data_IF_346619836134
#
_entry.id   IF_346619836134
#
_cell.length_a   1.000
_cell.length_b   1.000
_cell.length_c   1.000
_cell.angle_alpha   90.00
_cell.angle_beta   90.00
_cell.angle_gamma   90.00
#
_symmetry.space_group_name_H-M   'P 1'
#
loop_
_entity.id
_entity.type
_entity.pdbx_description
1 polymer ?
#
# COMPACT_ATOMS: atom_id res chain seq x y z
N UNK A 1 7.56 41.23 -1.43
CA UNK A 1 7.77 42.18 -0.23
C UNK A 1 6.92 41.69 0.85
N UNK A 2 7.29 41.89 2.14
CA UNK A 2 6.69 41.52 3.81
C UNK A 2 6.52 39.93 3.16
N UNK A 3 6.54 39.44 4.49
CA UNK A 3 6.97 39.79 6.06
C UNK A 3 7.05 38.05 6.70
N UNK A 4 7.85 37.97 7.68
CA UNK A 4 7.97 37.34 8.95
C UNK A 4 7.02 35.62 9.31
N UNK A 5 8.06 34.85 9.25
CA UNK A 5 7.75 33.22 10.11
C UNK A 5 8.51 33.75 11.87
N UNK A 6 7.51 32.89 12.80
CA UNK A 6 8.12 33.78 13.93
C UNK A 6 7.76 32.43 14.56
N UNK A 7 8.57 32.39 15.92
CA UNK A 7 8.65 32.47 17.29
C UNK A 7 9.39 30.26 17.53
N UNK A 8 10.07 29.69 17.87
CA UNK A 8 10.29 30.05 19.34
C UNK A 8 11.32 29.11 19.73
N UNK A 9 12.41 30.04 20.18
CA UNK A 9 13.76 29.48 20.96
C UNK A 9 13.58 30.03 22.88
N UNK A 10 13.85 29.43 23.71
CA UNK A 10 14.04 29.77 25.08
C UNK A 10 14.69 29.14 25.53
N UNK A 11 16.30 29.30 25.99
CA UNK A 11 16.95 30.52 27.02
C UNK A 11 17.39 30.03 28.41
N UNK A 12 19.38 30.12 28.33
CA UNK A 12 19.87 29.54 29.52
C UNK A 12 19.58 30.61 30.55
N UNK A 13 20.09 30.33 31.38
CA UNK A 13 20.33 31.28 32.60
C UNK A 13 21.75 30.48 33.73
N UNK A 14 22.89 31.14 33.76
CA UNK A 14 23.66 30.92 34.82
C UNK A 14 23.63 31.59 35.67
N UNK A 15 24.01 30.90 36.57
CA UNK A 15 24.69 32.28 37.72
C UNK A 15 26.08 31.98 38.96
N UNK A 16 27.12 32.76 38.75
CA UNK A 16 28.27 32.65 39.42
C UNK A 16 28.14 32.92 40.64
N UNK A 17 29.13 32.68 42.00
CA UNK A 17 29.67 33.44 43.12
C UNK A 17 31.10 33.15 42.95
N UNK A 18 31.83 33.46 43.37
CA UNK A 18 32.98 33.98 43.64
C UNK A 18 33.30 34.14 45.45
N UNK A 19 34.42 33.75 46.26
CA UNK A 19 34.70 34.46 47.24
C UNK A 19 36.25 33.72 47.28
N UNK A 20 36.81 34.63 47.84
CA UNK A 20 38.30 34.25 48.51
C UNK A 20 38.57 34.60 49.71
N UNK A 21 39.39 33.87 50.32
CA UNK A 21 40.09 34.21 51.33
C UNK A 21 41.13 33.54 51.83
N UNK A 22 42.80 34.33 51.75
CA UNK A 22 43.85 33.83 52.05
C UNK A 22 44.27 34.29 53.35
N UNK A 23 44.90 32.88 54.05
CA UNK A 23 45.78 33.14 55.81
C UNK A 23 47.02 32.83 55.35
N UNK A 24 47.74 33.19 56.09
CA UNK A 24 49.38 32.71 56.22
C UNK A 24 49.69 31.65 57.09
N UNK A 25 50.68 31.03 56.60
CA UNK A 25 51.66 30.03 57.30
C UNK A 25 52.60 30.98 58.54
N UNK A 26 52.90 30.47 59.67
CA UNK A 26 53.86 30.50 60.85
C UNK A 26 53.88 29.53 61.87
N UNK A 27 54.86 29.12 62.04
CA UNK A 27 55.50 27.97 63.05
C UNK A 27 54.76 28.89 64.39
N UNK A 28 54.66 27.29 65.89
CA UNK A 28 54.86 27.48 67.08
C UNK A 28 54.85 26.11 67.39
N UNK A 29 55.84 25.93 68.83
CA UNK A 29 56.00 24.18 69.03
C UNK A 29 54.95 23.60 70.13
N UNK A 30 55.22 22.29 69.46
CA UNK A 30 54.87 21.26 71.07
C UNK A 30 53.66 21.03 71.33
N UNK A 31 53.21 19.28 71.66
CA UNK A 31 53.00 18.42 72.11
C UNK A 31 51.24 18.41 72.60
N UNK A 32 50.71 17.44 71.87
CA UNK A 32 49.61 16.29 73.10
C UNK A 32 49.62 15.44 72.21
N UNK A 33 49.52 14.17 72.81
CA UNK A 33 48.70 13.06 72.29
C UNK A 33 48.19 12.26 70.96
N UNK A 34 49.10 12.46 70.17
CA UNK A 34 48.76 10.74 68.94
C UNK A 34 48.40 9.54 69.40
N UNK A 35 47.30 9.54 69.29
CA UNK A 35 46.68 8.27 69.20
C UNK A 35 46.88 7.26 68.23
N UNK A 36 47.85 6.54 67.82
CA UNK A 36 48.10 5.92 66.89
C UNK A 36 46.85 4.98 66.81
N UNK A 37 45.82 4.81 65.56
CA UNK A 37 44.93 4.14 65.29
C UNK A 37 45.86 3.41 63.97
N UNK A 38 46.42 2.69 64.11
CA UNK A 38 47.07 1.90 62.75
C UNK A 38 45.87 1.52 62.78
N UNK A 39 45.56 1.89 61.09
CA UNK A 39 44.45 1.44 60.07
C UNK A 39 45.40 0.15 59.66
N UNK A 40 44.76 -1.05 60.40
CA UNK A 40 44.47 -2.04 59.86
C UNK A 40 44.44 -2.06 58.35
N UNK A 41 45.10 -2.36 57.13
CA UNK A 41 45.36 -2.36 55.72
C UNK A 41 44.19 -4.07 55.64
N UNK A 42 42.91 -3.04 54.98
CA UNK A 42 41.81 -3.93 54.77
C UNK A 42 42.52 -4.90 53.34
N UNK A 43 41.94 -6.10 53.72
CA UNK A 43 43.06 -7.30 52.69
C UNK A 43 42.39 -6.90 51.13
N UNK A 44 43.56 -6.80 50.49
CA UNK A 44 43.41 -6.53 49.34
C UNK A 44 42.58 -7.66 48.67
N UNK A 45 41.21 -7.70 48.43
CA UNK A 45 40.60 -8.56 47.26
C UNK A 45 41.43 -9.08 46.66
N UNK A 46 41.51 -10.49 46.26
CA UNK A 46 42.26 -10.99 44.79
C UNK A 46 41.23 -10.92 44.02
N UNK A 47 41.34 -9.92 42.96
CA UNK A 47 40.30 -9.51 41.51
C UNK A 47 40.91 -11.15 40.80
N UNK A 48 39.58 -11.71 40.31
CA UNK A 48 39.87 -12.85 39.42
C UNK A 48 38.93 -12.59 38.14
N UNK A 49 39.25 -13.34 37.05
CA UNK A 49 37.83 -12.84 35.94
C UNK A 49 37.24 -13.85 36.66
N UNK A 50 35.58 -12.45 36.03
CA UNK A 50 34.17 -13.22 36.06
C UNK A 50 33.64 -14.56 35.60
N UNK A 51 32.74 -15.07 36.08
CA UNK A 51 32.13 -16.36 35.35
C UNK A 51 31.39 -16.05 34.76
N UNK A 52 30.42 -16.20 33.51
CA UNK A 52 29.55 -16.43 32.55
C UNK A 52 28.78 -17.40 32.05
N UNK A 53 27.83 -17.65 32.10
CA UNK A 53 26.85 -18.38 31.12
C UNK A 53 25.94 -18.24 30.31
N UNK A 54 25.55 -18.32 29.63
CA UNK A 54 24.03 -18.28 28.84
C UNK A 54 23.06 -19.11 29.41
N UNK A 55 22.05 -18.74 29.37
CA UNK A 55 20.47 -18.87 30.09
C UNK A 55 19.87 -20.03 28.86
N UNK A 56 19.64 -18.81 27.86
CA UNK A 56 18.86 -19.22 26.74
C UNK A 56 19.44 -18.03 25.88
N UNK A 57 19.04 -18.67 24.39
CA UNK A 57 18.50 -18.30 23.26
C UNK A 57 16.97 -18.17 22.90
N UNK A 58 16.49 -17.16 23.23
CA UNK A 58 15.23 -17.15 22.32
C UNK A 58 14.49 -15.96 21.26
N UNK A 59 13.33 -16.19 20.83
CA UNK A 59 13.51 -14.92 19.51
C UNK A 59 13.60 -15.27 18.72
N UNK A 60 14.58 -16.26 17.91
CA UNK A 60 14.95 -16.07 17.04
C UNK A 60 14.12 -16.64 15.31
N UNK A 61 14.23 -15.48 14.59
CA UNK A 61 13.42 -14.96 13.60
C UNK A 61 14.51 -14.76 12.36
N UNK A 62 14.38 -14.25 11.34
CA UNK A 62 15.11 -14.05 10.14
C UNK A 62 16.17 -13.39 10.57
N UNK A 63 16.17 -11.93 10.92
CA UNK A 63 17.13 -10.76 11.04
C UNK A 63 17.41 -10.61 12.82
N UNK A 64 16.76 -11.36 13.34
CA UNK A 64 17.05 -11.25 15.34
C UNK A 64 17.04 -12.50 15.82
N UNK A 65 17.83 -11.95 17.46
CA UNK A 65 17.70 -13.16 18.40
C UNK A 65 18.08 -12.12 19.49
N UNK A 66 17.10 -12.90 20.68
CA UNK A 66 17.81 -12.69 22.15
C UNK A 66 18.19 -13.23 22.31
N UNK A 67 19.92 -13.31 23.64
CA UNK A 67 20.36 -13.82 24.01
C UNK A 67 20.13 -13.02 25.69
N UNK A 68 19.69 -14.29 26.58
CA UNK A 68 19.99 -14.07 28.23
C UNK A 68 21.03 -14.99 28.56
N UNK A 69 21.76 -13.60 29.16
CA UNK A 69 22.92 -14.17 29.47
C UNK A 69 22.82 -13.80 31.42
N UNK A 70 23.74 -14.35 32.28
CA UNK A 70 24.40 -14.18 33.51
C UNK A 70 25.57 -13.87 33.63
N UNK A 71 26.38 -12.97 34.43
CA UNK A 71 27.59 -13.11 35.25
C UNK A 71 26.95 -13.94 36.39
N UNK A 72 27.74 -14.81 36.51
CA UNK A 72 27.30 -15.85 37.85
C UNK A 72 28.27 -15.77 39.17
N UNK A 73 29.31 -15.36 38.72
CA UNK A 73 30.80 -14.32 39.41
C UNK A 73 30.92 -13.52 38.99
N UNK A 74 31.41 -12.37 39.55
CA UNK A 74 32.43 -11.24 39.45
C UNK A 74 33.54 -11.20 39.56
N UNK A 75 33.97 -12.65 40.89
CA UNK A 75 35.45 -12.58 40.57
C UNK A 75 35.74 -11.55 41.63
N UNK A 76 35.21 -10.76 42.84
CA UNK A 76 34.89 -9.51 42.97
C UNK A 76 35.85 -8.57 42.94
N UNK A 77 35.47 -8.60 41.30
CA UNK A 77 35.94 -7.09 40.47
C UNK A 77 34.37 -6.37 40.15
N UNK A 78 34.92 -5.01 39.55
CA UNK A 78 33.46 -4.38 39.06
C UNK A 78 33.20 -4.93 37.76
N UNK A 79 32.37 -5.07 37.64
CA UNK A 79 31.82 -5.03 35.65
C UNK A 79 31.48 -4.08 35.11
N UNK A 80 32.41 -3.52 34.52
CA UNK A 80 32.33 -2.29 33.64
C UNK A 80 31.83 -2.58 32.42
N UNK A 81 31.66 -3.68 31.89
CA UNK A 81 31.25 -3.86 30.47
C UNK A 81 30.68 -5.69 30.49
N UNK A 82 29.44 -5.52 29.52
CA UNK A 82 28.98 -7.11 29.38
C UNK A 82 27.90 -6.90 28.39
N UNK A 83 27.86 -7.98 27.32
CA UNK A 83 27.32 -8.33 26.49
C UNK A 83 27.70 -9.49 25.72
N UNK A 84 27.22 -9.75 24.46
CA UNK A 84 27.43 -11.12 23.68
C UNK A 84 28.97 -10.75 22.88
N UNK A 85 29.35 -11.63 21.78
CA UNK A 85 30.68 -11.68 21.47
C UNK A 85 29.64 -12.86 20.23
N UNK A 86 29.42 -12.37 19.17
CA UNK A 86 28.79 -13.24 18.30
C UNK A 86 29.64 -13.37 17.01
N UNK A 87 29.54 -14.73 16.46
CA UNK A 87 30.52 -15.01 15.12
C UNK A 87 29.23 -15.96 13.92
N UNK A 88 30.15 -16.22 13.26
CA UNK A 88 29.09 -17.20 12.02
C UNK A 88 30.46 -18.25 11.93
N UNK A 89 31.66 -18.05 12.23
CA UNK A 89 32.37 -19.25 12.72
C UNK A 89 32.68 -19.61 14.12
N UNK A 90 32.37 -21.25 14.39
CA UNK A 90 32.57 -21.27 15.65
C UNK A 90 33.95 -21.21 16.44
N UNK A 91 34.52 -21.06 17.52
CA UNK A 91 35.38 -20.83 18.18
C UNK A 91 36.00 -19.65 17.46
N UNK A 92 35.80 -18.69 16.83
CA UNK A 92 36.37 -17.63 16.19
C UNK A 92 37.29 -16.71 16.93
N UNK A 93 37.56 -15.84 16.92
CA UNK A 93 38.14 -14.57 16.92
C UNK A 93 37.66 -13.58 16.41
N UNK A 94 37.09 -13.67 14.96
CA UNK A 94 36.16 -12.76 14.40
C UNK A 94 35.06 -12.80 14.22
N UNK A 95 34.28 -11.66 14.64
CA UNK A 95 33.17 -11.93 15.51
C UNK A 95 32.78 -9.88 16.07
N UNK A 96 31.74 -10.12 15.68
CA UNK A 96 31.17 -8.60 16.71
C UNK A 96 30.55 -8.55 17.92
N UNK A 97 30.88 -7.25 18.88
CA UNK A 97 30.61 -6.95 20.07
C UNK A 97 28.89 -6.86 20.67
N UNK A 98 28.18 -6.91 20.45
CA UNK A 98 26.67 -6.56 21.24
C UNK A 98 26.63 -6.39 22.47
N UNK A 99 26.57 -5.02 22.77
CA UNK A 99 25.94 -4.75 24.47
C UNK A 99 24.84 -4.81 25.49
N UNK A 100 24.84 -5.37 26.54
CA UNK A 100 23.37 -5.48 27.02
C UNK A 100 22.84 -4.23 26.77
N UNK A 101 21.40 -4.89 26.09
CA UNK A 101 20.32 -4.33 26.55
C UNK A 101 19.47 -3.94 27.60
N UNK A 102 19.51 -4.82 28.32
CA UNK A 102 18.97 -4.43 29.53
C UNK A 102 19.95 -5.21 31.00
N UNK A 103 19.60 -4.89 31.98
CA UNK A 103 20.68 -5.96 33.12
C UNK A 103 19.71 -5.75 34.67
N UNK A 104 19.65 -7.03 35.10
CA UNK A 104 18.89 -6.92 36.22
C UNK A 104 19.72 -7.25 37.32
N UNK A 105 19.35 -7.06 38.25
CA UNK A 105 20.52 -7.11 39.65
C UNK A 105 21.86 -7.23 39.23
N UNK A 106 22.93 -7.57 39.85
CA UNK A 106 24.21 -7.81 39.70
C UNK A 106 24.47 -8.71 38.65
N UNK A 107 23.70 -9.50 38.05
CA UNK A 107 24.38 -10.46 37.57
C UNK A 107 23.45 -10.67 35.80
N UNK A 108 22.10 -10.71 35.95
CA UNK A 108 21.51 -11.58 34.93
C UNK A 108 21.21 -10.17 33.80
N UNK A 109 21.87 -10.52 32.19
CA UNK A 109 21.23 -9.83 31.13
C UNK A 109 20.80 -9.99 30.21
N UNK A 110 20.46 -9.36 29.22
CA UNK A 110 19.89 -9.34 27.79
C UNK A 110 20.32 -8.61 26.84
N UNK A 111 20.72 -9.32 25.91
CA UNK A 111 21.12 -8.57 24.05
C UNK A 111 19.63 -9.48 23.47
N UNK A 112 19.10 -8.00 22.67
CA UNK A 112 18.76 -7.95 21.68
C UNK A 112 19.86 -7.59 20.27
N UNK A 113 20.11 -9.36 19.66
CA UNK A 113 20.64 -9.28 18.28
C UNK A 113 19.87 -8.47 16.86
N UNK A 114 20.13 -7.89 16.28
CA UNK A 114 19.56 -7.28 14.94
C UNK A 114 20.22 -7.06 14.01
N UNK A 115 19.79 -7.19 12.91
CA UNK A 115 20.88 -7.14 11.38
C UNK A 115 21.21 -8.55 11.07
N UNK A 116 20.73 -9.20 11.82
CA UNK A 116 21.52 -10.54 11.41
C UNK A 116 20.89 -11.39 10.11
N UNK A 117 21.55 -12.36 9.02
CA UNK A 117 20.98 -12.77 8.00
C UNK A 117 20.19 -14.30 7.74
N UNK A 118 19.62 -13.80 7.25
CA UNK A 118 18.68 -15.31 7.22
C UNK A 118 19.34 -16.83 6.83
N UNK A 119 18.88 -17.72 7.42
CA UNK A 119 19.61 -18.54 7.31
C UNK A 119 20.73 -19.28 7.71
N UNK A 120 21.54 -18.36 8.89
CA UNK A 120 22.73 -18.32 8.76
C UNK A 120 22.99 -18.94 9.93
N UNK A 121 23.95 -19.77 10.59
CA UNK A 121 24.04 -19.93 11.61
C UNK A 121 24.98 -19.37 12.76
N UNK A 122 24.88 -18.69 13.65
CA UNK A 122 25.67 -18.00 14.24
C UNK A 122 25.74 -18.29 15.73
N UNK A 123 27.17 -17.64 16.21
CA UNK A 123 27.59 -18.60 17.70
C UNK A 123 27.86 -17.45 18.90
N UNK A 124 27.22 -17.44 19.76
CA UNK A 124 27.13 -16.26 20.77
C UNK A 124 28.00 -16.72 21.86
N UNK A 125 29.03 -16.26 22.46
CA UNK A 125 29.72 -16.04 24.01
C UNK A 125 29.45 -15.11 24.77
N UNK A 126 29.26 -15.28 25.67
CA UNK A 126 28.72 -13.76 26.61
C UNK A 126 30.28 -13.46 27.15
N UNK A 127 29.94 -12.31 27.18
CA UNK A 127 31.15 -11.77 27.41
C UNK A 127 31.56 -10.38 28.55
N UNK A 128 32.22 -10.15 29.38
CA UNK A 128 32.50 -9.13 30.83
C UNK A 128 33.69 -8.93 30.56
N UNK A 129 33.80 -7.66 31.10
CA UNK A 129 35.15 -6.63 31.47
C UNK A 129 34.88 -6.59 33.06
N UNK A 130 35.50 -7.11 33.65
CA UNK A 130 36.26 -6.64 35.48
C UNK A 130 37.57 -6.50 35.06
N UNK A 131 38.20 -5.71 36.18
CA UNK A 131 39.15 -5.39 36.93
C UNK A 131 40.30 -6.36 36.51
N UNK A 132 40.33 -7.56 36.29
CA UNK A 132 41.10 -8.85 35.71
C UNK A 132 41.27 -8.58 34.58
N UNK A 133 40.05 -8.31 33.51
CA UNK A 133 40.57 -8.17 32.22
C UNK A 133 39.14 -8.23 31.38
N UNK A 134 39.10 -8.93 30.25
CA UNK A 134 37.72 -9.50 29.40
C UNK A 134 37.89 -10.73 29.52
N UNK A 135 36.65 -11.79 30.04
CA UNK A 135 36.65 -12.72 29.91
C UNK A 135 35.44 -12.90 29.24
N UNK A 136 35.28 -14.65 28.25
CA UNK A 136 34.27 -14.80 27.53
C UNK A 136 33.63 -16.22 28.07
N UNK A 137 33.02 -16.07 28.32
CA UNK A 137 31.67 -17.88 28.87
C UNK A 137 31.73 -18.84 27.76
N UNK A 138 30.59 -19.75 28.18
CA UNK A 138 30.90 -20.81 27.26
C UNK A 138 30.25 -20.74 25.64
N UNK A 139 30.08 -21.16 24.48
CA UNK A 139 29.89 -20.65 23.64
C UNK A 139 28.43 -21.62 23.35
N UNK A 140 26.95 -20.96 22.69
CA UNK A 140 26.10 -21.44 22.16
C UNK A 140 26.26 -21.34 20.74
N UNK A 141 25.22 -21.90 20.10
CA UNK A 141 24.77 -21.61 18.48
C UNK A 141 23.45 -21.44 18.56
N UNK A 142 22.44 -21.03 17.36
CA UNK A 142 21.16 -20.69 17.03
C UNK A 142 21.39 -20.28 15.86
N UNK A 143 20.42 -21.08 14.81
CA UNK A 143 20.23 -20.66 13.45
C UNK A 143 19.53 -19.85 12.92
N UNK A 144 19.06 -18.80 12.42
CA UNK A 144 18.36 -17.64 12.05
C UNK A 144 17.34 -18.14 10.97
N UNK A 145 15.82 -17.86 10.58
CA UNK A 145 14.84 -18.49 9.91
C UNK A 145 14.82 -17.87 8.50
N UNK A 146 14.20 -18.35 7.96
CA UNK A 146 14.58 -18.38 6.27
C UNK A 146 13.13 -16.92 5.99
N UNK A 147 13.24 -15.58 5.34
CA UNK A 147 12.58 -14.70 5.05
C UNK A 147 11.19 -15.52 4.38
N UNK A 148 10.50 -15.00 5.23
CA UNK A 148 8.94 -15.38 4.51
C UNK A 148 8.37 -14.49 2.90
N UNK A 149 8.02 -15.16 1.78
CA UNK A 149 8.25 -14.29 0.66
C UNK A 149 6.72 -13.57 1.01
N UNK A 150 6.39 -12.32 -0.08
CA UNK A 150 4.86 -11.75 -0.36
C UNK A 150 4.49 -13.26 -0.72
N UNK A 151 2.93 -12.50 -0.59
CA UNK A 151 1.48 -13.51 -1.06
C UNK A 151 0.81 -12.67 -1.68
N UNK A 152 0.33 -12.73 -2.94
CA UNK A 152 -0.36 -11.40 -3.78
C UNK A 152 -1.78 -12.89 -3.57
N UNK A 153 -2.82 -11.91 -3.34
CA UNK A 153 -4.59 -12.75 -3.99
C UNK A 153 -4.57 -13.37 -5.12
N UNK A 154 -4.59 -14.48 -4.89
CA UNK A 154 -5.00 -15.62 -6.42
C UNK A 154 -6.31 -15.54 -6.78
N UNK A 155 -7.18 -14.12 -6.29
CA UNK A 155 -8.52 -14.48 -6.27
C UNK A 155 -9.03 -12.93 -6.45
N UNK A 156 -8.43 -11.93 -7.61
CA UNK A 156 -8.62 -10.77 -7.79
C UNK A 156 -9.51 -10.67 -9.49
N UNK A 157 -10.24 -9.43 -9.17
CA UNK A 157 -11.41 -9.40 -10.36
C UNK A 157 -10.61 -8.96 -11.36
N UNK A 158 -10.62 -8.39 -12.84
CA UNK A 158 -9.89 -7.99 -13.67
C UNK A 158 -10.89 -7.65 -14.60
N UNK A 159 -10.93 -6.87 -15.04
CA UNK A 159 -12.21 -5.99 -16.23
C UNK A 159 -11.76 -5.40 -17.70
N UNK A 160 -11.96 -5.75 -19.06
CA UNK A 160 -11.42 -5.40 -20.26
C UNK A 160 -12.48 -4.02 -20.62
N UNK A 161 -12.16 -3.13 -21.06
CA UNK A 161 -12.58 -2.64 -21.96
C UNK A 161 -12.09 -3.04 -23.50
N UNK A 162 -12.10 -2.16 -25.02
CA UNK A 162 -11.53 -2.31 -26.16
C UNK A 162 -9.55 -2.43 -25.87
N UNK A 163 -9.51 -1.42 -25.43
CA UNK A 163 -7.99 -1.02 -25.29
C UNK A 163 -7.48 -0.76 -24.01
N UNK A 164 -8.29 -1.18 -23.02
CA UNK A 164 -7.76 -0.80 -21.53
C UNK A 164 -8.28 -2.43 -21.00
N UNK A 165 -7.32 -2.60 -19.60
CA UNK A 165 -7.44 -3.23 -18.59
C UNK A 165 -7.45 -2.94 -17.45
N UNK A 166 -8.23 -3.05 -16.60
CA UNK A 166 -8.57 -2.89 -14.69
C UNK A 166 -8.28 -4.45 -14.06
N UNK A 167 -7.04 -4.02 -13.25
CA UNK A 167 -7.04 -5.38 -12.63
C UNK A 167 -6.53 -4.35 -11.50
N UNK A 168 -7.20 -5.59 -10.31
CA UNK A 168 -7.07 -5.45 -9.06
C UNK A 168 -5.95 -5.97 -8.35
N UNK A 169 -4.98 -5.24 -7.41
CA UNK A 169 -4.06 -6.19 -6.63
C UNK A 169 -4.10 -5.88 -5.34
N UNK A 170 -4.14 -7.30 -4.39
CA UNK A 170 -3.88 -7.36 -3.78
C UNK A 170 -2.88 -8.26 -2.46
N UNK A 171 -2.70 -7.52 -1.74
CA UNK A 171 -0.66 -8.51 -1.25
C UNK A 171 -1.34 -8.78 0.12
N UNK A 172 -1.89 -10.01 0.24
CA UNK A 172 -2.61 -10.37 1.87
C UNK A 172 -0.92 -10.70 2.78
N UNK A 173 0.06 -10.86 2.09
CA UNK A 173 1.42 -11.12 2.98
C UNK A 173 2.42 -10.27 2.37
N UNK A 174 2.91 -8.93 3.12
CA UNK A 174 4.39 -8.45 2.70
C UNK A 174 5.49 -9.45 2.71
N UNK A 175 5.61 -10.49 3.61
CA UNK A 175 6.74 -11.39 3.88
C UNK A 175 7.34 -10.64 5.03
N UNK A 176 9.01 -11.07 4.82
CA UNK A 176 9.73 -10.13 6.19
C UNK A 176 10.88 -9.38 5.39
N UNK A 177 10.62 -9.11 4.06
CA UNK A 177 12.18 -8.83 3.47
C UNK A 177 10.55 -7.02 3.07
N UNK A 178 11.77 -5.90 3.35
CA UNK A 178 11.38 -4.81 2.18
C UNK A 178 10.93 -4.65 1.33
N UNK A 179 9.78 -3.72 0.84
CA UNK A 179 9.47 -3.58 -0.36
C UNK A 179 10.29 -2.43 -1.07
N UNK A 180 10.71 -2.47 -2.21
CA UNK A 180 10.89 -1.51 -2.82
C UNK A 180 10.61 -0.62 -4.24
N UNK A 181 9.68 -2.09 -5.04
CA UNK A 181 9.11 -1.33 -6.25
C UNK A 181 7.62 -2.38 -5.89
N UNK A 182 6.57 -1.83 -6.50
CA UNK A 182 5.67 -2.92 -6.54
C UNK A 182 4.48 -2.65 -7.83
N UNK A 183 3.22 -3.42 -9.02
CA UNK A 183 2.88 -3.15 -9.65
C UNK A 183 2.69 -4.10 -10.40
N UNK A 184 2.49 -3.73 -11.52
CA UNK A 184 1.91 -5.76 -13.16
C UNK A 184 2.87 -5.40 -13.96
N UNK A 185 3.19 -6.09 -13.99
CA UNK A 185 3.37 -6.97 -15.48
C UNK A 185 2.73 -7.61 -16.13
N UNK A 186 2.94 -7.53 -18.02
CA UNK A 186 2.00 -7.89 -18.62
C UNK A 186 2.63 -8.25 -20.17
N UNK A 187 2.02 -9.33 -20.97
CA UNK A 187 2.17 -9.26 -22.09
C UNK A 187 1.42 -10.22 -22.97
N UNK A 188 1.62 -10.41 -24.28
CA UNK A 188 0.78 -11.45 -25.15
C UNK A 188 1.36 -12.96 -24.92
N UNK A 189 2.49 -13.43 -24.20
CA UNK A 189 2.97 -14.59 -23.91
C UNK A 189 2.91 -14.77 -22.38
N UNK A 190 2.79 -16.14 -21.97
CA UNK A 190 2.90 -16.64 -20.80
C UNK A 190 4.00 -16.47 -19.89
N UNK A 191 3.59 -16.45 -18.70
CA UNK A 191 4.60 -15.97 -17.49
C UNK A 191 5.04 -14.66 -17.78
N UNK A 192 4.38 -13.44 -17.91
CA UNK A 192 5.41 -12.16 -18.07
C UNK A 192 6.19 -11.68 -16.66
N UNK A 193 7.40 -11.05 -16.73
CA UNK A 193 8.39 -11.22 -15.88
C UNK A 193 8.15 -9.37 -15.88
N UNK A 194 9.30 -8.69 -15.08
CA UNK A 194 9.58 -7.48 -15.63
C UNK A 194 10.46 -7.04 -16.42
N UNK A 195 10.71 -7.92 -17.04
CA UNK A 195 11.08 -7.73 -18.44
C UNK A 195 10.39 -7.08 -19.56
N UNK A 196 9.08 -7.53 -19.49
CA UNK A 196 8.10 -7.47 -20.09
C UNK A 196 7.58 -6.02 -20.35
N UNK A 197 6.32 -5.50 -20.50
CA UNK A 197 5.69 -4.78 -20.33
C UNK A 197 5.34 -4.47 -19.10
N UNK A 198 5.46 -3.33 -18.03
CA UNK A 198 5.54 -3.28 -16.60
C UNK A 198 5.07 -1.53 -16.39
N UNK A 199 4.10 -1.52 -15.16
CA UNK A 199 3.68 -0.51 -14.50
C UNK A 199 3.95 -0.04 -13.32
N UNK A 200 4.82 0.38 -12.64
CA UNK A 200 5.57 0.81 -11.46
C UNK A 200 3.81 1.33 -10.60
N UNK A 201 3.06 1.07 -9.59
CA UNK A 201 2.66 1.66 -8.82
C UNK A 201 3.56 2.49 -8.08
N UNK A 202 2.71 3.87 -7.69
CA UNK A 202 3.67 4.83 -7.45
C UNK A 202 3.64 5.26 -6.04
N UNK A 203 3.03 3.83 -5.25
CA UNK A 203 3.14 4.01 -3.60
C UNK A 203 3.29 2.38 -3.26
N UNK A 204 3.68 1.90 -2.01
CA UNK A 204 3.60 0.51 -1.35
C UNK A 204 2.58 0.30 -0.51
N UNK A 205 1.02 0.23 -1.34
CA UNK A 205 -0.01 -0.14 -0.82
C UNK A 205 -0.66 -1.80 -1.05
N UNK A 206 -1.08 -1.94 0.45
CA UNK A 206 -1.98 -3.39 0.22
C UNK A 206 -2.57 -4.25 -0.70
N UNK A 207 -3.63 -3.05 -1.32
CA UNK A 207 -4.74 -3.14 -2.47
C UNK A 207 -4.76 -2.01 -3.15
N UNK A 208 -4.83 -2.37 -4.55
CA UNK A 208 -5.07 -1.11 -5.15
C UNK A 208 -5.49 -1.50 -6.70
N UNK A 209 -6.04 -0.50 -7.63
CA UNK A 209 -6.51 -0.88 -8.55
C UNK A 209 -5.66 -0.49 -10.05
N UNK A 210 -5.45 -1.15 -10.67
CA UNK A 210 -4.04 -0.74 -11.85
C UNK A 210 -5.16 -0.53 -13.38
N UNK A 211 -5.26 0.44 -14.32
CA UNK A 211 -5.64 0.90 -15.25
C UNK A 211 -4.21 0.37 -16.03
N UNK A 212 -4.43 -0.62 -17.04
CA UNK A 212 -3.46 -0.57 -18.40
C UNK A 212 -4.42 -0.49 -19.84
N UNK A 213 -3.42 0.65 -20.35
CA UNK A 213 -3.88 1.46 -21.67
C UNK A 213 -3.08 0.72 -23.30
N UNK A 214 -3.76 1.53 -23.69
CA UNK A 214 -2.93 1.32 -25.50
C UNK A 214 -2.87 -0.11 -25.83
N UNK A 215 -3.82 -1.49 -25.03
CA UNK A 215 -3.73 -2.76 -25.91
C UNK A 215 -4.57 -2.77 -27.31
N UNK A 216 -4.22 -4.05 -27.34
CA UNK A 216 -4.93 -4.55 -29.18
C UNK A 216 -6.16 -4.69 -28.71
N UNK A 217 -7.64 -4.54 -29.77
CA UNK A 217 -8.47 -4.99 -29.53
C UNK A 217 -8.86 -6.52 -29.13
N UNK A 218 -9.32 -7.29 -28.76
CA UNK A 218 -9.74 -8.79 -29.30
C UNK A 218 -8.55 -9.61 -29.10
N UNK A 219 -7.89 -8.85 -28.10
CA UNK A 219 -6.52 -9.57 -28.07
C UNK A 219 -6.17 -10.24 -26.59
N UNK A 220 -6.15 -11.15 -26.49
CA UNK A 220 -5.37 -12.11 -25.13
C UNK A 220 -4.02 -11.86 -24.64
N UNK A 221 -4.16 -10.95 -22.90
CA UNK A 221 -3.54 -10.89 -22.41
C UNK A 221 -3.20 -11.64 -21.06
N UNK A 222 -1.62 -11.56 -20.54
CA UNK A 222 -1.30 -12.28 -19.42
C UNK A 222 -0.89 -11.39 -18.29
N UNK A 223 -0.87 -11.30 -17.69
CA UNK A 223 -0.55 -10.58 -16.52
C UNK A 223 -0.61 -11.17 -15.04
N UNK A 224 0.53 -10.60 -14.15
CA UNK A 224 1.04 -10.50 -12.86
C UNK A 224 0.91 -9.12 -12.07
N UNK A 225 0.55 -9.40 -10.86
CA UNK A 225 1.05 -8.40 -10.45
C UNK A 225 2.32 -8.94 -9.74
N UNK A 226 3.71 -7.72 -9.65
CA UNK A 226 4.90 -7.98 -8.85
C UNK A 226 5.07 -7.14 -7.43
N UNK A 227 6.03 -7.38 -7.25
CA UNK A 227 7.12 -6.34 -6.46
C UNK A 227 8.51 -6.78 -6.45
N UNK A 228 9.44 -5.98 -6.11
CA UNK A 228 10.59 -6.24 -5.39
C UNK A 228 11.13 -6.27 -4.27
N UNK A 229 11.60 -6.90 -3.93
CA UNK A 229 12.12 -7.21 -2.08
C UNK A 229 13.71 -7.79 -2.23
N UNK A 230 14.64 -6.88 -1.17
CA UNK A 230 15.70 -7.53 -1.46
C UNK A 230 16.68 -7.47 -3.11
N UNK A 231 16.25 -6.87 -3.99
CA UNK A 231 16.68 -6.58 -5.43
C UNK A 231 15.94 -7.68 -6.41
N UNK A 232 15.39 -8.62 -5.38
CA UNK A 232 14.22 -9.78 -6.45
C UNK A 232 12.86 -9.82 -6.88
N UNK A 233 12.45 -10.56 -7.93
CA UNK A 233 11.28 -10.06 -8.43
C UNK A 233 10.17 -11.39 -7.27
N UNK A 234 9.13 -10.70 -6.92
CA UNK A 234 8.40 -11.84 -6.37
C UNK A 234 6.95 -11.36 -7.50
N UNK A 235 6.29 -12.31 -7.95
CA UNK A 235 5.14 -12.43 -8.62
C UNK A 235 4.02 -12.66 -8.10
N UNK A 236 2.49 -12.61 -8.31
CA UNK A 236 1.43 -13.04 -7.71
C UNK A 236 1.22 -14.67 -8.86
N UNK A 237 0.25 -14.53 -9.19
CA UNK A 237 -0.49 -15.53 -9.73
C UNK A 237 -0.98 -15.13 -11.02
N UNK A 238 -0.37 -15.65 -12.28
CA UNK A 238 -1.12 -15.48 -13.47
C UNK A 238 -2.38 -15.02 -13.82
N UNK A 239 -2.77 -13.80 -14.14
CA UNK A 239 -4.42 -13.38 -14.68
C UNK A 239 -4.07 -14.10 -16.29
N UNK A 240 -5.42 -14.27 -17.00
CA UNK A 240 -5.49 -14.74 -18.32
C UNK A 240 -7.20 -13.70 -18.57
N UNK A 241 -6.90 -12.55 -19.60
CA UNK A 241 -7.96 -11.90 -19.86
C UNK A 241 -7.82 -11.62 -21.27
N UNK A 242 -8.83 -11.17 -21.79
CA UNK A 242 -9.43 -10.60 -23.21
C UNK A 242 -9.84 -9.30 -23.27
N UNK A 243 -9.20 -8.78 -24.01
CA UNK A 243 -9.85 -6.96 -24.40
C UNK A 243 -10.67 -7.18 -25.17
N UNK A 244 -12.07 -6.61 -25.25
CA UNK A 244 -13.15 -7.02 -26.05
C UNK A 244 -13.00 -6.36 -27.25
N UNK A 245 -14.38 -6.55 -28.42
CA UNK A 245 -14.22 -5.51 -29.65
C UNK A 245 -14.63 -4.36 -29.25
N UNK A 246 -14.05 -3.08 -30.18
CA UNK A 246 -14.77 -1.84 -29.66
C UNK A 246 -16.50 -2.12 -30.17
N UNK A 247 -16.85 -1.50 -29.64
CA UNK A 247 -18.60 -0.85 -29.56
C UNK A 247 -18.05 -0.56 -31.29
N UNK A 248 -19.87 -0.53 -32.13
CA UNK A 248 -20.07 0.37 -32.96
C UNK A 248 -21.91 1.17 -32.83
N UNK A 249 -21.46 2.02 -31.93
CA UNK A 249 -22.45 2.99 -31.68
C UNK A 249 -22.47 4.02 -32.23
N UNK A 250 -23.23 4.67 -32.77
CA UNK A 250 -23.18 5.92 -33.40
C UNK A 250 -24.45 6.66 -33.53
N UNK A 251 -24.08 8.03 -33.57
CA UNK A 251 -25.30 8.77 -33.52
C UNK A 251 -25.71 9.30 -34.66
N UNK A 252 -27.02 10.17 -35.07
CA UNK A 252 -27.23 11.08 -36.28
C UNK A 252 -27.81 12.68 -35.46
N UNK A 253 -27.80 13.41 -35.84
CA UNK A 253 -28.78 14.22 -35.51
C UNK A 253 -30.07 14.48 -36.17
N UNK A 254 -30.77 14.60 -35.74
CA UNK A 254 -32.84 14.73 -36.36
C UNK A 254 -32.20 16.25 -36.99
N UNK A 255 -32.33 16.56 -38.30
CA UNK A 255 -32.71 17.98 -38.89
C UNK A 255 -31.21 18.23 -39.21
N UNK A 256 -31.03 19.70 -39.30
CA UNK A 256 -29.67 20.28 -39.91
C UNK A 256 -29.17 20.67 -38.47
N UNK A 257 -28.04 19.96 -38.13
CA UNK A 257 -26.59 20.25 -37.33
C UNK A 257 -26.13 21.57 -37.26
N UNK A 258 -26.54 22.40 -37.01
CA UNK A 258 -25.98 23.82 -37.08
C UNK A 258 -25.14 24.49 -35.88
N UNK A 259 -24.03 24.31 -35.91
CA UNK A 259 -22.92 24.21 -35.22
C UNK A 259 -22.90 26.13 -34.46
N UNK A 260 -23.13 26.83 -35.35
CA UNK A 260 -23.38 28.49 -34.81
C UNK A 260 -24.68 28.65 -33.75
N UNK A 261 -25.28 27.97 -33.57
CA UNK A 261 -26.45 27.47 -32.39
C UNK A 261 -25.27 26.74 -31.08
N UNK A 262 -25.15 27.33 -30.01
CA UNK A 262 -24.41 26.83 -28.99
C UNK A 262 -24.76 25.88 -28.48
N UNK A 263 -25.99 25.55 -28.19
CA UNK A 263 -26.64 24.10 -28.19
C UNK A 263 -26.16 23.05 -29.13
N UNK A 264 -26.25 22.98 -30.22
CA UNK A 264 -26.20 21.64 -31.26
C UNK A 264 -24.59 22.14 -31.03
N UNK A 265 -23.85 22.96 -30.51
CA UNK A 265 -22.24 22.52 -30.31
C UNK A 265 -22.16 21.88 -29.00
N UNK A 266 -22.90 22.27 -28.02
CA UNK A 266 -22.83 21.40 -26.89
C UNK A 266 -23.36 19.48 -26.42
N UNK A 267 -24.69 19.65 -27.85
CA UNK A 267 -25.46 18.18 -27.88
C UNK A 267 -24.04 17.57 -28.87
N UNK A 268 -24.19 17.94 -29.87
CA UNK A 268 -22.59 17.51 -30.43
C UNK A 268 -21.43 17.17 -29.66
N UNK A 269 -20.70 18.14 -28.87
CA UNK A 269 -19.49 17.69 -28.39
C UNK A 269 -19.96 16.21 -27.32
N UNK A 270 -21.55 16.22 -26.66
CA UNK A 270 -21.82 15.41 -25.85
C UNK A 270 -21.87 14.13 -26.46
N UNK A 271 -22.11 14.06 -27.72
CA UNK A 271 -22.67 12.58 -27.90
C UNK A 271 -21.37 12.06 -28.84
N UNK A 272 -20.28 12.84 -29.20
CA UNK A 272 -19.36 12.46 -30.04
C UNK A 272 -18.44 11.87 -28.80
N UNK A 273 -18.27 12.85 -27.78
CA UNK A 273 -17.21 11.79 -26.35
C UNK A 273 -18.12 11.18 -25.91
N UNK A 274 -19.68 10.58 -25.42
CA UNK A 274 -19.80 10.10 -25.24
C UNK A 274 -20.10 8.54 -26.08
N UNK A 275 -20.01 8.81 -27.30
CA UNK A 275 -19.71 7.61 -28.53
C UNK A 275 -18.70 7.21 -28.36
N UNK A 276 -17.21 7.68 -27.89
CA UNK A 276 -15.99 7.92 -27.84
C UNK A 276 -15.90 6.64 -26.51
N UNK A 277 -16.48 6.84 -25.49
CA UNK A 277 -16.20 6.01 -24.38
C UNK A 277 -17.39 4.27 -24.60
N UNK A 278 -18.99 4.77 -25.35
CA UNK A 278 -19.36 3.35 -25.69
C UNK A 278 -18.81 2.67 -26.14
N UNK A 279 -18.04 3.40 -27.32
CA UNK A 279 -16.92 2.12 -27.99
C UNK A 279 -15.76 1.71 -27.87
N UNK A 280 -15.17 2.29 -26.70
CA UNK A 280 -13.81 1.88 -25.96
C UNK A 280 -14.08 0.94 -24.79
N UNK A 281 -15.37 1.35 -24.25
CA UNK A 281 -15.22 0.48 -23.09
C UNK A 281 -16.38 -0.37 -23.01
N UNK A 282 -17.65 -0.49 -24.32
CA UNK A 282 -18.31 -1.67 -24.54
C UNK A 282 -18.26 -2.32 -25.72
N UNK A 283 -18.94 -3.35 -25.75
CA UNK A 283 -19.01 -4.12 -26.97
C UNK A 283 -20.43 -3.65 -27.77
N UNK A 284 -20.82 -2.64 -27.64
CA UNK A 284 -22.32 -2.61 -28.03
C UNK A 284 -22.65 -2.11 -29.66
N UNK A 285 -23.81 -2.61 -30.06
CA UNK A 285 -23.59 -2.02 -31.47
C UNK A 285 -25.13 -1.24 -31.67
N UNK A 286 -25.17 -0.09 -31.86
CA UNK A 286 -26.73 0.28 -31.70
C UNK A 286 -26.21 1.84 -32.69
N UNK A 287 -27.53 2.36 -33.45
CA UNK A 287 -27.56 3.95 -33.72
C UNK A 287 -28.49 3.96 -32.99
N UNK A 288 -28.49 5.66 -32.93
CA UNK A 288 -29.25 6.49 -31.64
C UNK A 288 -29.86 7.83 -32.91
N UNK A 289 -30.77 8.22 -32.46
CA UNK A 289 -31.25 10.04 -33.33
C UNK A 289 -31.23 10.76 -32.69
N UNK A 290 -30.83 11.49 -32.27
CA UNK A 290 -30.70 12.61 -31.41
C UNK A 290 -31.60 13.95 -31.84
N UNK A 291 -32.24 14.77 -30.90
CA UNK A 291 -33.03 15.83 -31.02
C UNK A 291 -33.22 17.12 -30.60
N UNK A 292 -33.23 18.01 -31.16
CA UNK A 292 -33.47 19.06 -30.30
C UNK A 292 -35.02 19.13 -29.80
N UNK A 293 -35.28 19.06 -28.70
CA UNK A 293 -36.55 19.26 -28.65
C UNK A 293 -36.69 20.78 -26.85
N UNK A 294 -36.79 21.89 -27.58
CA UNK A 294 -36.74 22.60 -26.11
C UNK A 294 -38.07 22.20 -25.18
N UNK A 295 -39.37 21.74 -25.56
CA UNK A 295 -40.12 21.17 -24.77
C UNK A 295 -39.86 20.15 -24.04
N UNK A 296 -38.83 19.31 -23.87
CA UNK A 296 -37.84 18.21 -23.34
C UNK A 296 -37.16 18.91 -21.56
N UNK A 297 -38.16 19.16 -21.13
CA UNK A 297 -37.36 20.01 -19.69
C UNK A 297 -36.00 19.50 -19.33
N UNK A 298 -35.39 18.54 -19.80
CA UNK A 298 -33.77 17.55 -19.13
C UNK A 298 -33.62 16.88 -20.64
N UNK A 299 -34.10 15.70 -21.01
CA UNK A 299 -33.45 14.95 -21.88
C UNK A 299 -34.43 13.49 -21.66
N UNK A 300 -34.58 12.96 -22.71
CA UNK A 300 -35.14 11.45 -22.56
C UNK A 300 -34.53 10.29 -23.85
N UNK A 301 -35.17 9.16 -23.36
CA UNK A 301 -34.45 8.51 -24.97
C UNK A 301 -35.85 7.39 -24.90
N UNK A 302 -35.88 6.25 -26.04
CA UNK A 302 -36.36 5.32 -25.98
C UNK A 302 -35.62 3.83 -26.31
N UNK A 303 -36.39 2.93 -26.09
CA UNK A 303 -35.29 1.32 -26.67
C UNK A 303 -35.01 1.44 -28.41
N UNK A 304 -35.82 2.35 -29.60
CA UNK A 304 -36.07 2.63 -30.44
C UNK A 304 -34.69 3.21 -30.77
N UNK A 305 -34.38 3.75 -29.98
CA UNK A 305 -33.00 4.92 -30.18
C UNK A 305 -33.07 6.23 -30.66
N UNK A 306 -34.25 6.83 -30.15
CA UNK A 306 -34.47 8.05 -30.46
C UNK A 306 -34.37 8.82 -29.07
N UNK A 307 -33.58 9.69 -28.93
CA UNK A 307 -33.10 10.73 -28.08
C UNK A 307 -33.37 12.22 -27.82
N UNK A 308 -34.02 12.74 -27.21
CA UNK A 308 -34.88 14.22 -26.94
C UNK A 308 -33.90 14.45 -25.64
N UNK A 309 -32.92 15.84 -26.62
CA UNK A 309 -32.36 16.65 -25.70
C UNK A 309 -33.02 18.05 -25.21
N UNK A 310 -33.23 18.31 -24.28
CA UNK A 310 -33.75 19.84 -24.22
C UNK A 310 -32.85 20.87 -23.99
N UNK A 311 -33.38 22.25 -23.81
CA UNK A 311 -32.71 23.84 -23.41
C UNK A 311 -31.65 24.44 -22.65
N UNK A 312 -32.10 23.57 -21.40
CA UNK A 312 -31.09 23.30 -20.10
C UNK A 312 -29.67 22.98 -20.51
N UNK A 313 -28.32 23.91 -20.43
CA UNK A 313 -27.26 23.44 -20.86
C UNK A 313 -26.32 22.86 -19.93
N UNK A 314 -26.87 22.14 -18.56
CA UNK A 314 -26.38 21.50 -17.44
C UNK A 314 -26.57 20.33 -17.80
N UNK A 315 -27.93 19.75 -18.84
CA UNK A 315 -28.19 18.07 -19.38
C UNK A 315 -27.46 18.28 -20.86
N UNK A 316 -26.71 19.77 -21.61
CA UNK A 316 -25.95 19.14 -22.88
C UNK A 316 -25.03 18.58 -22.68
N UNK A 317 -24.52 17.86 -21.73
CA UNK A 317 -23.21 16.99 -21.19
C UNK A 317 -22.97 15.67 -21.41
N UNK A 318 -22.09 15.69 -21.79
CA UNK A 318 -21.37 14.14 -22.16
C UNK A 318 -21.79 13.08 -20.97
N UNK A 319 -22.10 13.40 -19.45
CA UNK A 319 -23.19 12.04 -18.83
C UNK A 319 -24.31 12.60 -19.19
N UNK A 320 -24.82 13.37 -19.49
CA UNK A 320 -26.46 12.81 -20.20
C UNK A 320 -26.66 12.47 -21.27
N UNK A 321 -25.64 12.89 -21.88
CA UNK A 321 -25.95 11.82 -23.36
C UNK A 321 -25.46 10.13 -23.08
N UNK A 322 -24.42 9.78 -22.36
CA UNK A 322 -23.79 8.29 -21.74
C UNK A 322 -25.45 7.68 -21.27
N UNK A 323 -26.21 8.43 -20.16
CA UNK A 323 -27.82 8.06 -19.32
C UNK A 323 -28.41 7.96 -20.50
N UNK A 324 -28.74 8.59 -21.36
CA UNK A 324 -29.81 8.90 -22.23
C UNK A 324 -29.31 7.48 -23.47
N UNK A 325 -28.25 7.18 -23.79
CA UNK A 325 -27.54 6.26 -24.25
C UNK A 325 -27.83 4.80 -24.02
N UNK A 326 -28.18 5.04 -22.54
CA UNK A 326 -27.75 3.96 -21.63
C UNK A 326 -29.50 3.28 -21.65
N UNK A 327 -30.68 4.27 -22.07
CA UNK A 327 -31.82 4.17 -22.20
C UNK A 327 -32.04 3.50 -23.40
N UNK A 328 -31.18 3.48 -24.14
CA UNK A 328 -31.32 3.17 -25.80
C UNK A 328 -31.31 1.74 -25.71
N UNK A 329 -30.05 1.48 -24.68
CA UNK A 329 -29.38 0.23 -24.84
C UNK A 329 -30.46 -0.89 -23.69
N UNK A 330 -31.22 -0.30 -23.32
CA UNK A 330 -32.39 -1.40 -22.74
C UNK A 330 -32.64 -0.99 -21.14
N UNK A 331 -31.54 0.17 -20.75
CA UNK A 331 -31.76 -0.41 -19.30
C UNK A 331 -33.09 0.73 -18.64
N UNK A 332 -33.90 0.50 -18.02
CA UNK A 332 -35.37 1.13 -17.58
C UNK A 332 -36.06 1.22 -18.71
N UNK A 333 -36.02 0.67 -19.58
CA UNK A 333 -36.69 0.58 -21.28
C UNK A 333 -36.78 -0.49 -21.91
N UNK A 334 -36.50 -1.38 -21.15
CA UNK A 334 -36.65 -2.83 -21.55
C UNK A 334 -36.85 -3.52 -20.57
N UNK A 335 -37.85 -4.90 -20.70
CA UNK A 335 -38.43 -5.69 -19.59
C UNK A 335 -37.33 -6.91 -18.88
N UNK A 336 -36.35 -7.09 -19.74
CA UNK A 336 -35.45 -7.68 -19.12
C UNK A 336 -33.95 -6.73 -18.13
N UNK A 337 -34.27 -5.47 -17.99
CA UNK A 337 -33.94 -4.53 -16.86
C UNK A 337 -34.42 -5.05 -16.10
N UNK A 338 -35.55 -5.40 -15.74
CA UNK A 338 -36.44 -5.65 -14.56
C UNK A 338 -36.18 -6.86 -14.07
N UNK A 339 -35.52 -7.86 -14.86
CA UNK A 339 -35.27 -9.27 -14.67
C UNK A 339 -33.74 -8.96 -14.15
N UNK A 340 -33.39 -8.95 -14.25
CA UNK A 340 -31.63 -7.76 -13.63
C UNK A 340 -31.87 -7.63 -12.01
N UNK A 341 -32.98 -7.48 -11.47
CA UNK A 341 -33.02 -7.20 -10.27
C UNK A 341 -34.28 -7.79 -9.56
N UNK A 342 -33.75 -7.94 -7.87
CA UNK A 342 -34.78 -8.48 -7.38
C UNK A 342 -34.64 -7.73 -6.06
N UNK A 343 -35.98 -7.31 -5.67
CA UNK A 343 -36.01 -6.20 -4.36
C UNK A 343 -35.08 -4.96 -4.73
N UNK A 344 -35.06 -3.91 -6.26
CA UNK A 344 -33.99 -3.41 -6.31
C UNK A 344 -32.75 -3.88 -6.42
N UNK A 345 -32.19 -4.69 -5.82
CA UNK A 345 -30.61 -4.79 -5.90
C UNK A 345 -30.17 -5.83 -7.13
N UNK A 346 -29.35 -4.93 -8.00
CA UNK A 346 -29.05 -6.07 -9.29
C UNK A 346 -28.68 -7.40 -8.44
N UNK A 347 -28.98 -8.75 -9.69
CA UNK A 347 -28.89 -9.78 -9.20
C UNK A 347 -27.56 -10.44 -10.57
N UNK A 348 -27.30 -9.82 -11.77
CA UNK A 348 -26.23 -10.16 -12.07
C UNK A 348 -24.90 -10.36 -11.93
N UNK A 349 -24.22 -11.05 -12.49
CA UNK A 349 -22.70 -10.87 -11.78
C UNK A 349 -21.65 -10.55 -12.43
N UNK A 350 -21.51 -9.98 -13.74
CA UNK A 350 -20.62 -9.12 -14.62
C UNK A 350 -20.87 -7.94 -13.81
N UNK A 351 -21.61 -7.12 -13.97
CA UNK A 351 -22.11 -5.73 -13.46
C UNK A 351 -21.41 -5.72 -12.42
N UNK A 352 -22.30 -6.23 -11.30
CA UNK A 352 -21.55 -6.29 -9.99
C UNK A 352 -20.01 -6.14 -9.89
N UNK A 353 -19.12 -7.53 -10.19
CA UNK A 353 -17.99 -7.72 -10.12
C UNK A 353 -17.35 -5.67 -10.46
N UNK A 354 -17.71 -5.88 -11.64
CA UNK A 354 -17.55 -4.13 -12.30
C UNK A 354 -17.67 -3.29 -11.50
N UNK A 355 -18.61 -2.96 -10.92
CA UNK A 355 -18.83 -2.12 -9.73
C UNK A 355 -17.92 -2.06 -8.47
N UNK A 356 -17.92 -3.10 -7.94
CA UNK A 356 -16.67 -3.80 -6.84
C UNK A 356 -15.42 -3.18 -7.08
N UNK A 357 -15.10 -3.34 -8.53
CA UNK A 357 -13.66 -3.36 -8.85
C UNK A 357 -13.17 -1.83 -8.93
N UNK A 358 -14.17 -1.38 -9.70
CA UNK A 358 -13.80 0.04 -10.37
C UNK A 358 -14.35 1.12 -8.74
N UNK A 359 -15.11 1.34 -8.28
CA UNK A 359 -15.38 1.61 -6.89
C UNK A 359 -14.21 1.88 -5.80
N UNK A 360 -13.49 0.35 -5.72
CA UNK A 360 -12.37 -0.42 -4.90
C UNK A 360 -13.54 -0.87 -3.39
N UNK A 361 -14.65 -0.74 -3.45
CA UNK A 361 -15.17 -1.67 -2.36
C UNK A 361 -16.23 -2.58 -2.77
N UNK A 362 -15.78 -3.76 -1.80
CA UNK A 362 -16.34 -4.97 -2.39
C UNK A 362 -17.61 -5.10 -2.02
N UNK A 363 -18.21 -3.78 -0.85
CA UNK A 363 -19.86 -4.24 -0.64
C UNK A 363 -20.42 -3.51 -1.79
N UNK A 364 -19.80 -2.67 -2.83
CA UNK A 364 -20.85 -2.11 -3.29
C UNK A 364 -21.63 -2.79 -4.19
N UNK A 365 -22.82 -1.91 -4.83
CA UNK A 365 -23.81 -2.66 -5.11
C UNK A 365 -24.62 -1.76 -6.38
N UNK A 366 -25.24 -2.38 -7.47
CA UNK A 366 -25.56 -1.95 -7.66
C UNK A 366 -27.08 -1.83 -7.64
N UNK A 367 -27.91 -0.86 -7.29
CA UNK A 367 -29.50 -0.68 -7.32
C UNK A 367 -29.86 -0.09 -8.28
N UNK A 368 -31.60 -0.55 -8.09
CA UNK A 368 -32.26 0.37 -8.96
C UNK A 368 -33.50 1.25 -8.32
N UNK A 369 -33.85 2.52 -8.88
CA UNK A 369 -35.08 3.20 -8.56
C UNK A 369 -36.18 3.54 -10.48
N UNK A 370 -37.05 3.04 -10.29
CA UNK A 370 -37.73 2.79 -11.51
C UNK A 370 -36.70 2.76 -12.83
N UNK A 371 -36.80 3.19 -13.72
CA UNK A 371 -35.57 3.31 -14.63
C UNK A 371 -34.36 3.10 -14.73
N UNK A 372 -33.83 4.30 -13.11
CA UNK A 372 -32.98 4.62 -13.30
C UNK A 372 -31.70 3.34 -12.34
N UNK A 373 -30.39 3.53 -12.33
CA UNK A 373 -29.59 2.62 -11.46
C UNK A 373 -28.41 3.34 -10.55
N UNK A 374 -28.43 3.24 -9.74
CA UNK A 374 -27.35 3.85 -9.01
C UNK A 374 -25.96 2.94 -8.40
N UNK A 375 -24.97 2.90 -7.98
CA UNK A 375 -24.20 4.16 -8.42
C UNK A 375 -23.69 4.54 -10.15
N UNK A 376 -23.22 5.67 -10.56
CA UNK A 376 -22.57 5.79 -11.55
C UNK A 376 -23.92 5.53 -12.91
N UNK A 377 -25.19 5.62 -12.53
CA UNK A 377 -26.01 5.86 -13.96
C UNK A 377 -26.42 7.19 -14.06
N UNK A 378 -25.48 8.08 -13.57
CA UNK A 378 -25.59 9.26 -14.32
C UNK A 378 -27.10 10.09 -13.80
N UNK A 379 -27.80 10.21 -13.51
CA UNK A 379 -29.40 10.32 -13.36
C UNK A 379 -29.45 11.53 -13.45
N UNK A 380 -28.48 12.54 -13.28
CA UNK A 380 -29.34 14.25 -13.48
C UNK A 380 -27.76 15.08 -13.50
N UNK A 381 -27.60 15.59 -14.21
CA UNK A 381 -27.06 17.08 -14.15
C UNK A 381 -26.20 17.54 -12.96
N UNK A 382 -26.35 17.29 -11.63
CA UNK A 382 -25.43 16.88 -10.72
C UNK A 382 -24.65 15.75 -10.42
N UNK A 383 -24.95 14.61 -10.89
CA UNK A 383 -24.41 13.60 -10.91
C UNK A 383 -22.95 13.41 -11.83
N UNK A 384 -23.26 14.36 -12.74
CA UNK A 384 -22.18 14.79 -14.07
C UNK A 384 -21.07 15.34 -12.95
N UNK A 385 -20.14 14.53 -12.77
CA UNK A 385 -18.67 15.14 -12.10
C UNK A 385 -17.95 15.66 -13.51
N UNK A 386 -17.42 15.08 -14.62
CA UNK A 386 -17.04 15.41 -15.64
C UNK A 386 -15.68 14.68 -15.57
N UNK A 387 -15.64 13.76 -14.86
CA UNK A 387 -14.33 13.13 -14.42
C UNK A 387 -14.30 12.06 -15.41
N UNK A 388 -13.45 11.18 -16.10
CA UNK A 388 -13.17 10.33 -16.80
C UNK A 388 -13.57 8.68 -16.24
N UNK A 389 -13.51 8.73 -15.04
CA UNK A 389 -13.57 7.71 -14.56
C UNK A 389 -15.15 6.68 -14.44
N UNK A 390 -16.18 8.16 -13.83
CA UNK A 390 -17.44 8.04 -13.93
C UNK A 390 -17.74 7.73 -15.13
N UNK A 391 -17.62 8.61 -15.79
CA UNK A 391 -17.65 7.96 -17.53
C UNK A 391 -17.08 6.39 -18.43
N UNK A 392 -15.96 6.36 -17.62
CA UNK A 392 -15.91 4.70 -18.24
C UNK A 392 -16.74 3.97 -16.81
N UNK A 393 -16.47 3.67 -16.09
CA UNK A 393 -17.80 3.21 -15.05
C UNK A 393 -18.57 2.73 -15.35
N UNK A 394 -19.57 3.87 -15.36
CA UNK A 394 -20.86 3.67 -16.66
C UNK A 394 -20.62 2.61 -17.28
N UNK A 395 -19.84 2.86 -18.32
CA UNK A 395 -19.78 2.03 -19.94
C UNK A 395 -19.91 1.00 -19.43
N UNK A 396 -18.55 0.50 -18.15
CA UNK A 396 -18.29 -0.53 -18.26
C UNK A 396 -19.76 -1.41 -17.43
N UNK A 397 -20.03 -1.03 -16.63
CA UNK A 397 -21.21 -1.51 -16.10
C UNK A 397 -22.10 -1.87 -17.25
N UNK A 398 -22.54 -0.68 -18.19
CA UNK A 398 -23.45 -1.17 -19.36
C UNK A 398 -23.05 -2.60 -19.91
N UNK A 399 -21.62 -2.35 -20.48
CA UNK A 399 -20.68 -3.86 -20.92
C UNK A 399 -21.12 -4.89 -19.97
N UNK A 400 -21.15 -4.67 -18.70
CA UNK A 400 -21.28 -6.08 -17.14
C UNK A 400 -22.98 -6.19 -17.42
N UNK A 401 -23.97 -5.68 -17.84
CA UNK A 401 -25.36 -5.75 -17.91
C UNK A 401 -25.40 -6.53 -19.37
N UNK A 402 -24.90 -6.02 -20.74
CA UNK A 402 -25.32 -6.67 -21.48
C UNK A 402 -24.77 -8.25 -21.40
N UNK A 403 -23.59 -8.46 -20.61
CA UNK A 403 -22.81 -9.94 -20.46
C UNK A 403 -24.26 -10.31 -19.54
N UNK A 404 -24.83 -10.15 -18.50
CA UNK A 404 -25.52 -10.70 -17.95
C UNK A 404 -27.45 -10.56 -18.57
N UNK A 405 -27.12 -10.34 -19.50
CA UNK A 405 -28.55 -10.60 -20.48
C UNK A 405 -29.28 -9.72 -20.87
N UNK A 406 -28.84 -8.23 -20.52
CA UNK A 406 -29.50 -6.71 -21.05
C UNK A 406 -29.38 -6.50 -22.97
N UNK A 407 -29.93 -6.95 -23.35
CA UNK A 407 -30.76 -6.60 -24.54
C UNK A 407 -30.32 -4.94 -25.00
N UNK A 408 -29.08 -5.26 -26.08
CA UNK A 408 -28.68 -3.38 -26.97
C UNK A 408 -29.12 -3.18 -28.17
N UNK A 409 -30.19 -4.25 -28.57
CA UNK A 409 -30.30 -4.28 -30.25
C UNK A 409 -32.14 -3.86 -30.38
#
# INVERSE_FOLDING_TARGET
MRLNMNIIYISRLACSILFIFTLLSCSSSDNTDDVIIESRPTPEENIVQAVLSIQEVSNIDTFNAIVHAAVTDDGNGSISERGIYLSTTPDSNEGDKYLASSVKGSGEFTVSLTGLKQVTTYYAKPYAVNEAGVVYGDEVNFKTLIAESALFNPEVISISGAHDIFVEVELIDRGDLPITEMGVVWGTEEVPTIDNNKIIHATIEDHFKQRITDLEEQSVYFIRPYKISDGEAVYGRQMIISTIPEGNFTWSFNGTLDLSNPIHARIKSAFDEATWYFNNFTSITKHVTVNYSPGTPTANANFDGWINMGPVESYQRTGTALHEMAHSVGVGTHWKYDDLFTDNRYNGERAAEIIQLMSGDDEEYIRKSGVHFWPYGINGAHEDTGEEDLYITHCLILQGMKTDGLPSN
#
